data_IF_149494827780
#
_entry.id   IF_149494827780
#
_cell.length_a   1.000
_cell.length_b   1.000
_cell.length_c   1.000
_cell.angle_alpha   90.00
_cell.angle_beta   90.00
_cell.angle_gamma   90.00
#
_symmetry.space_group_name_H-M   'P 1'
#
loop_
_entity.id
_entity.type
_entity.pdbx_description
1 polymer ?
#
# COMPACT_ATOMS: atom_id res chain seq x y z
N UNK A 1 2.84 20.62 36.37
CA UNK A 1 3.16 19.57 34.86
C UNK A 1 2.99 17.91 35.19
N UNK A 2 1.75 18.05 34.42
CA UNK A 2 1.09 16.37 35.24
C UNK A 2 1.84 15.71 33.81
N UNK A 3 2.53 14.49 33.44
CA UNK A 3 3.08 13.70 32.79
C UNK A 3 2.12 13.08 32.56
N UNK A 4 2.05 13.18 31.32
CA UNK A 4 1.43 12.55 30.58
C UNK A 4 1.72 10.87 30.68
N UNK A 5 1.05 10.14 31.50
CA UNK A 5 0.84 8.51 31.35
C UNK A 5 -0.15 7.91 29.85
N UNK A 6 1.11 8.21 29.02
CA UNK A 6 0.97 8.16 27.59
C UNK A 6 1.12 6.24 27.93
N UNK A 7 -0.06 5.78 27.49
CA UNK A 7 0.13 4.11 27.75
C UNK A 7 1.01 3.54 26.58
N UNK A 8 2.02 3.24 26.83
CA UNK A 8 3.07 2.50 25.93
C UNK A 8 2.14 2.38 24.74
N UNK A 9 2.45 2.67 23.52
CA UNK A 9 2.74 2.49 22.11
C UNK A 9 2.69 0.84 22.35
N UNK A 10 1.80 0.02 22.10
CA UNK A 10 1.84 -1.08 22.04
C UNK A 10 2.04 -0.91 20.43
N UNK A 11 2.82 -2.28 19.54
CA UNK A 11 3.05 -2.65 18.25
C UNK A 11 1.12 -3.07 18.42
N UNK A 12 1.30 -3.06 16.51
CA UNK A 12 -0.12 -3.34 16.48
C UNK A 12 -0.46 -3.96 14.90
N UNK A 13 -1.20 -4.91 14.73
CA UNK A 13 -1.16 -5.13 12.89
C UNK A 13 -2.16 -4.66 12.71
N UNK A 14 -2.19 -3.95 11.69
CA UNK A 14 -3.42 -3.28 10.87
C UNK A 14 -3.26 -3.92 9.28
N UNK A 15 -4.98 -4.20 9.14
CA UNK A 15 -5.49 -4.81 8.52
C UNK A 15 -6.27 -3.86 7.19
N UNK A 16 -5.03 -4.11 5.88
CA UNK A 16 -5.65 -2.81 5.04
C UNK A 16 -6.52 -3.61 4.33
N UNK A 17 -7.64 -3.09 3.41
CA UNK A 17 -8.47 -3.86 2.44
C UNK A 17 -8.26 -2.91 1.42
N UNK A 18 -7.18 -3.07 0.12
CA UNK A 18 -7.06 -2.88 -1.63
C UNK A 18 -8.29 -2.95 -2.13
N UNK A 19 -8.72 -2.22 -3.05
CA UNK A 19 -9.73 -2.54 -3.99
C UNK A 19 -9.28 -1.92 -5.22
N UNK A 20 -9.42 -2.91 -6.39
CA UNK A 20 -9.09 -2.75 -7.84
C UNK A 20 -10.72 -2.69 -8.53
N UNK A 21 -10.89 -1.14 -9.50
CA UNK A 21 -11.43 -1.75 -10.94
C UNK A 21 -11.68 -3.28 -11.15
N UNK A 22 -12.66 -3.86 -11.43
CA UNK A 22 -12.03 -5.65 -11.62
C UNK A 22 -12.28 -5.75 -13.22
N UNK A 23 -11.13 -4.82 -13.91
CA UNK A 23 -11.11 -4.55 -15.27
C UNK A 23 -9.83 -4.30 -15.07
N UNK A 24 -8.64 -4.55 -15.76
CA UNK A 24 -7.32 -3.91 -16.52
C UNK A 24 -7.62 -4.60 -18.06
N UNK A 25 -8.96 -5.10 -18.36
CA UNK A 25 -9.11 -5.74 -19.60
C UNK A 25 -10.16 -6.21 -20.12
N UNK A 26 -10.28 -4.67 -21.07
CA UNK A 26 -12.10 -4.61 -22.13
C UNK A 26 -11.20 -3.56 -23.10
N UNK A 27 -11.07 -3.63 -24.59
CA UNK A 27 -11.71 -5.09 -25.13
C UNK A 27 -10.85 -5.14 -26.64
N UNK A 28 -11.09 -5.79 -27.18
CA UNK A 28 -11.14 -6.79 -28.91
C UNK A 28 -9.70 -6.65 -29.19
N UNK A 29 -9.51 -8.23 -29.73
CA UNK A 29 -8.64 -8.91 -30.42
C UNK A 29 -7.54 -9.29 -29.55
N UNK A 30 -7.85 -10.25 -28.97
CA UNK A 30 -6.48 -11.66 -29.77
C UNK A 30 -5.08 -11.34 -28.99
N UNK A 31 -5.06 -10.47 -27.93
CA UNK A 31 -3.52 -10.66 -26.90
C UNK A 31 -4.03 -11.25 -25.96
N UNK A 32 -2.49 -12.00 -25.45
CA UNK A 32 -2.64 -12.61 -24.61
C UNK A 32 -3.12 -11.57 -23.10
N UNK A 33 -4.11 -12.18 -22.58
CA UNK A 33 -4.46 -11.59 -21.15
C UNK A 33 -3.42 -11.54 -19.87
N UNK A 34 -2.62 -10.26 -20.72
CA UNK A 34 -1.20 -10.33 -19.27
C UNK A 34 -2.14 -9.93 -17.62
N UNK A 35 -2.16 -11.07 -16.81
CA UNK A 35 -2.48 -10.68 -15.42
C UNK A 35 -1.70 -10.61 -14.57
N UNK A 36 -2.03 -9.22 -14.91
CA UNK A 36 -0.58 -7.55 -13.93
C UNK A 36 -1.51 -7.69 -12.82
N UNK A 37 -0.78 -8.05 -11.99
CA UNK A 37 -0.89 -7.43 -10.54
C UNK A 37 -0.88 -6.46 -10.00
N UNK A 38 -1.30 -5.83 -8.69
CA UNK A 38 -0.75 -4.67 -8.12
C UNK A 38 0.57 -4.89 -7.55
N UNK A 39 1.55 -3.81 -7.49
CA UNK A 39 2.76 -3.88 -6.97
C UNK A 39 2.17 -3.46 -5.12
N UNK A 40 1.99 -4.60 -4.34
CA UNK A 40 1.62 -4.32 -2.92
C UNK A 40 2.76 -4.08 -2.33
N UNK A 41 3.82 -3.78 -2.39
CA UNK A 41 5.16 -3.40 -1.84
C UNK A 41 5.41 -1.82 -1.86
N UNK A 42 4.99 -1.62 -3.53
CA UNK A 42 5.60 0.07 -3.59
C UNK A 42 3.95 0.87 -3.02
N UNK A 43 3.17 -0.31 -3.52
CA UNK A 43 2.19 0.70 -2.72
C UNK A 43 1.90 0.96 -1.11
N UNK A 44 2.94 -0.21 -0.40
CA UNK A 44 2.43 0.17 1.31
C UNK A 44 3.54 1.42 1.26
N UNK A 45 4.73 0.93 0.10
CA UNK A 45 5.97 2.34 0.57
C UNK A 45 5.18 3.80 0.69
N UNK A 46 4.44 3.68 -0.63
CA UNK A 46 3.97 5.31 -1.08
C UNK A 46 2.65 5.49 0.14
N UNK A 47 1.98 4.75 1.01
CA UNK A 47 1.55 5.03 2.12
C UNK A 47 2.03 5.36 3.01
N UNK A 48 3.34 4.26 3.71
CA UNK A 48 4.04 4.94 4.81
C UNK A 48 4.78 6.16 3.96
N UNK A 49 5.39 6.45 3.17
CA UNK A 49 5.84 8.17 2.56
C UNK A 49 4.30 8.92 2.97
N UNK A 50 3.39 9.09 2.67
CA UNK A 50 2.89 9.84 2.91
C UNK A 50 2.20 10.15 4.45
N UNK A 51 2.23 8.77 4.89
CA UNK A 51 2.30 9.05 6.56
C UNK A 51 2.99 9.84 7.01
N UNK A 52 4.45 9.60 6.64
CA UNK A 52 5.02 10.41 7.03
C UNK A 52 4.96 11.77 6.83
N UNK A 53 4.46 12.43 5.66
CA UNK A 53 4.10 13.60 4.79
C UNK A 53 3.44 14.47 5.80
N UNK A 54 2.16 13.65 6.25
CA UNK A 54 0.91 14.12 7.05
C UNK A 54 1.04 14.16 8.44
N UNK A 55 2.21 13.86 9.14
CA UNK A 55 2.23 13.59 10.78
C UNK A 55 3.75 14.16 10.79
N UNK A 56 4.74 13.87 9.96
CA UNK A 56 6.06 14.52 10.50
C UNK A 56 6.89 13.36 10.80
N UNK A 57 7.58 13.80 11.92
CA UNK A 57 8.38 13.75 12.59
C UNK A 57 7.79 12.58 13.85
N UNK A 58 6.47 13.32 14.26
CA UNK A 58 5.59 12.02 15.04
C UNK A 58 4.97 11.34 14.89
N UNK A 59 4.88 10.33 13.96
CA UNK A 59 4.86 8.91 13.40
C UNK A 59 5.98 8.31 13.18
N UNK A 60 6.47 7.04 13.71
CA UNK A 60 7.33 6.62 13.15
C UNK A 60 7.04 5.54 12.24
N UNK A 61 7.14 6.14 10.89
CA UNK A 61 7.30 5.50 9.47
C UNK A 61 8.87 4.89 9.05
N UNK A 62 8.63 4.33 8.83
CA UNK A 62 10.60 3.47 8.77
C UNK A 62 10.93 4.32 7.49
N UNK A 63 12.23 4.46 7.20
CA UNK A 63 12.51 4.86 5.63
C UNK A 63 12.15 3.80 4.80
N UNK A 64 12.27 2.34 5.07
CA UNK A 64 12.26 1.62 4.36
C UNK A 64 10.51 1.29 4.37
N UNK A 65 9.85 2.06 4.88
CA UNK A 65 8.35 2.04 4.14
C UNK A 65 7.46 1.26 5.30
N UNK A 66 5.71 0.89 5.42
CA UNK A 66 5.21 0.26 6.18
C UNK A 66 5.64 -1.33 6.32
N UNK A 67 5.56 -2.04 7.52
CA UNK A 67 6.39 -3.37 7.22
C UNK A 67 5.10 -4.04 7.03
N UNK A 68 4.91 -4.82 5.74
CA UNK A 68 4.11 -6.05 5.26
C UNK A 68 4.75 -7.12 5.84
N UNK A 69 3.81 -7.57 6.57
CA UNK A 69 3.68 -8.94 7.42
C UNK A 69 2.79 -10.00 6.08
N UNK A 70 1.53 -9.36 5.57
CA UNK A 70 1.42 -10.38 5.21
C UNK A 70 0.52 -10.02 3.48
N UNK A 71 0.03 -10.43 2.36
CA UNK A 71 -0.72 -10.22 1.28
C UNK A 71 -1.64 -10.97 1.00
N UNK A 72 -3.08 -11.33 1.08
CA UNK A 72 -3.76 -12.27 0.85
C UNK A 72 -4.75 -11.91 -0.38
N UNK A 73 -4.71 -12.53 -1.32
CA UNK A 73 -5.90 -12.31 -3.01
C UNK A 73 -7.23 -13.13 -2.34
N UNK A 74 -8.14 -12.10 -2.34
CA UNK A 74 -9.67 -13.12 -2.07
C UNK A 74 -10.15 -13.01 -3.16
N UNK A 75 -10.53 -12.71 -4.04
CA UNK A 75 -11.38 -12.12 -5.55
C UNK A 75 -10.36 -11.31 -6.25
N UNK A 76 -10.85 -11.39 -7.78
CA UNK A 76 -10.79 -10.50 -8.27
C UNK A 76 -10.38 -8.94 -7.96
N UNK A 77 -9.41 -8.41 -8.10
CA UNK A 77 -9.51 -7.08 -7.66
C UNK A 77 -9.32 -6.65 -5.84
N UNK A 78 -9.37 -7.57 -5.35
CA UNK A 78 -9.44 -7.53 -3.52
C UNK A 78 -8.85 -8.07 -3.33
N UNK A 79 -7.52 -7.21 -2.18
CA UNK A 79 -6.60 -7.43 -1.97
C UNK A 79 -6.76 -7.32 -0.25
N UNK A 80 -5.86 -8.07 0.59
CA UNK A 80 -6.03 -7.73 1.86
C UNK A 80 -4.26 -7.45 2.32
N UNK A 81 -4.09 -6.93 3.27
CA UNK A 81 -2.98 -6.67 3.77
C UNK A 81 -2.54 -6.56 4.91
N UNK A 82 -1.88 -7.52 5.82
CA UNK A 82 -1.55 -7.38 6.72
C UNK A 82 -0.49 -6.22 7.05
N UNK A 83 -0.24 -5.10 8.21
CA UNK A 83 1.11 -4.63 8.38
C UNK A 83 1.38 -4.23 9.46
N UNK A 84 2.58 -4.32 10.00
CA UNK A 84 2.85 -4.37 11.16
C UNK A 84 2.96 -2.85 11.60
N UNK A 85 2.48 -2.18 12.50
CA UNK A 85 2.31 -0.54 12.94
C UNK A 85 3.56 -0.20 14.50
N UNK A 86 4.92 -0.21 14.22
CA UNK A 86 5.52 0.11 15.36
C UNK A 86 5.24 0.62 16.81
N UNK A 87 4.61 1.68 15.88
CA UNK A 87 3.71 2.55 17.31
C UNK A 87 2.71 2.82 16.93
N UNK A 88 1.55 2.27 17.03
CA UNK A 88 0.19 2.70 17.13
C UNK A 88 -0.45 4.09 18.09
N UNK A 89 0.09 4.83 17.85
CA UNK A 89 -0.51 6.03 18.67
C UNK A 89 -1.98 6.71 17.92
N UNK A 90 -2.75 6.95 18.55
CA UNK A 90 -4.20 7.57 17.94
C UNK A 90 -3.27 8.89 16.67
N UNK A 91 -2.10 9.14 16.93
CA UNK A 91 -2.16 9.83 15.73
C UNK A 91 -1.54 9.17 14.44
N UNK A 92 -1.06 8.17 14.72
CA UNK A 92 0.03 7.52 13.53
C UNK A 92 -1.69 6.40 13.34
N UNK A 93 -2.29 6.14 13.43
CA UNK A 93 -3.41 5.76 13.11
C UNK A 93 -4.50 6.24 12.44
N UNK A 94 -4.42 7.85 12.89
CA UNK A 94 -5.15 8.66 11.88
C UNK A 94 -4.25 9.09 10.68
N UNK A 95 -3.15 9.09 11.09
CA UNK A 95 -2.18 9.14 9.41
C UNK A 95 -2.25 8.38 8.57
N UNK A 96 -2.21 7.03 8.92
CA UNK A 96 -2.57 5.81 8.11
C UNK A 96 -3.81 5.98 7.77
N UNK A 97 -4.76 5.81 8.07
CA UNK A 97 -5.95 6.27 8.05
C UNK A 97 -6.14 7.25 6.87
N UNK A 98 -5.33 8.50 6.75
CA UNK A 98 -5.52 9.56 5.54
C UNK A 98 -4.90 9.46 5.20
N UNK A 99 -3.34 8.30 4.71
CA UNK A 99 -3.03 8.01 3.47
C UNK A 99 -3.61 7.11 2.97
N UNK A 100 -4.77 5.91 3.49
CA UNK A 100 -4.87 5.11 3.14
C UNK A 100 -6.53 5.86 2.01
N UNK A 101 -6.52 7.12 2.58
CA UNK A 101 -8.22 7.53 1.68
C UNK A 101 -7.33 8.33 1.05
N UNK A 102 -6.07 9.13 1.01
CA UNK A 102 -5.71 9.80 -0.20
C UNK A 102 -4.82 9.06 -1.59
N UNK A 103 -5.06 8.02 -1.16
CA UNK A 103 -4.51 6.97 -2.65
C UNK A 103 -5.40 6.75 -3.09
N UNK A 104 -4.94 7.07 -4.34
CA UNK A 104 -6.34 7.13 -5.83
C UNK A 104 -5.75 5.99 -6.12
N UNK A 105 -4.03 6.09 -7.05
CA UNK A 105 -3.64 5.17 -7.67
C UNK A 105 -2.56 3.94 -7.15
N UNK A 106 -2.46 2.93 -7.41
CA UNK A 106 -1.46 1.77 -7.18
C UNK A 106 -0.58 1.38 -7.99
N UNK A 107 0.46 1.11 -7.90
CA UNK A 107 1.96 0.97 -8.94
C UNK A 107 1.18 -0.79 -9.76
N UNK A 108 1.51 -0.80 -10.74
CA UNK A 108 1.29 -2.29 -11.19
C UNK A 108 2.49 -3.09 -11.79
N UNK A 109 2.73 -4.45 -11.25
CA UNK A 109 3.81 -4.98 -11.73
C UNK A 109 3.74 -5.60 -13.45
N UNK A 110 3.92 -4.76 -14.51
CA UNK A 110 3.82 -5.40 -15.72
C UNK A 110 4.99 -6.54 -15.77
N UNK A 111 3.69 -7.74 -15.66
CA UNK A 111 4.60 -9.10 -16.49
C UNK A 111 5.07 -8.88 -17.80
N UNK A 112 6.80 -9.19 -17.67
CA UNK A 112 7.73 -8.81 -18.57
C UNK A 112 7.33 -9.70 -20.31
N UNK A 113 7.03 -8.99 -20.82
CA UNK A 113 7.37 -9.23 -22.63
C UNK A 113 8.32 -8.56 -23.34
N UNK A 114 9.36 -8.87 -23.21
CA UNK A 114 10.44 -8.33 -23.83
C UNK A 114 10.00 -9.23 -25.91
N UNK A 115 9.70 -8.50 -26.61
CA UNK A 115 9.56 -8.48 -28.06
C UNK A 115 8.71 -7.22 -28.46
N UNK A 116 9.09 -6.58 -29.28
CA UNK A 116 9.55 -6.30 -30.31
C UNK A 116 10.45 -4.84 -30.59
N UNK A 117 11.39 -5.25 -31.12
CA UNK A 117 11.87 -3.68 -31.27
C UNK A 117 11.31 -2.34 -31.94
N UNK A 118 11.91 -1.48 -30.91
CA UNK A 118 11.66 -0.04 -31.20
C UNK A 118 12.59 0.64 -30.24
N UNK A 119 13.86 0.90 -31.71
CA UNK A 119 15.12 1.93 -31.54
C UNK A 119 14.55 3.69 -30.97
N UNK A 120 14.79 3.70 -29.88
CA UNK A 120 15.26 5.19 -29.52
C UNK A 120 15.30 5.27 -27.56
N UNK A 121 16.42 5.59 -27.44
CA UNK A 121 16.91 5.63 -26.01
C UNK A 121 16.61 6.73 -25.21
N UNK A 122 15.44 6.91 -24.52
CA UNK A 122 15.10 7.67 -23.66
C UNK A 122 13.31 7.73 -22.84
N UNK A 123 13.24 6.93 -22.39
CA UNK A 123 12.03 6.84 -22.25
C UNK A 123 12.22 6.47 -20.56
N UNK A 124 11.76 7.59 -20.06
CA UNK A 124 11.18 7.31 -18.35
C UNK A 124 10.77 5.73 -18.38
N UNK A 125 11.03 5.40 -17.41
CA UNK A 125 10.00 4.16 -16.97
C UNK A 125 8.71 4.37 -16.38
N UNK A 126 7.78 4.89 -17.72
CA UNK A 126 6.68 5.15 -17.07
C UNK A 126 5.70 3.96 -16.21
N UNK A 127 5.84 3.93 -14.92
CA UNK A 127 5.48 3.10 -13.76
C UNK A 127 3.70 3.62 -13.92
N UNK A 128 3.35 2.30 -14.45
CA UNK A 128 2.04 1.68 -15.33
C UNK A 128 1.37 1.82 -13.68
N UNK A 129 0.32 2.50 -13.70
CA UNK A 129 -0.53 2.70 -12.50
C UNK A 129 -2.07 2.17 -12.83
N UNK A 130 -2.68 1.76 -11.84
CA UNK A 130 -4.07 1.71 -11.62
C UNK A 130 -4.68 2.24 -10.81
N UNK A 131 -6.12 2.62 -11.25
CA UNK A 131 -7.19 3.05 -9.60
C UNK A 131 -7.41 1.67 -8.66
N UNK A 132 -6.97 2.87 -7.89
CA UNK A 132 -6.97 1.92 -6.44
C UNK A 132 -8.06 2.68 -5.36
N UNK A 133 -8.36 1.88 -3.99
CA UNK A 133 -9.27 2.51 -3.25
C UNK A 133 -8.90 1.47 -2.04
N UNK A 134 -7.78 2.02 -0.97
CA UNK A 134 -7.43 1.54 0.46
C UNK A 134 -7.89 2.09 1.25
N UNK A 135 -8.33 1.17 2.67
CA UNK A 135 -9.15 1.15 3.47
C UNK A 135 -8.27 0.58 4.85
N UNK A 136 -8.05 1.19 5.88
CA UNK A 136 -8.08 0.17 7.38
C UNK A 136 -9.55 -0.71 7.61
N UNK A 137 -9.24 -1.86 7.64
CA UNK A 137 -10.52 -2.31 8.27
C UNK A 137 -10.18 -3.27 9.98
N UNK A 138 -9.10 -3.33 10.05
CA UNK A 138 -8.94 -4.21 11.59
C UNK A 138 -7.54 -3.41 11.51
N UNK A 139 -7.66 -3.65 13.22
CA UNK A 139 -6.63 -3.25 14.37
C UNK A 139 -6.26 -3.69 15.40
N UNK A 140 -5.05 -4.78 15.31
CA UNK A 140 -5.24 -5.89 16.10
C UNK A 140 -3.48 -5.42 17.29
N UNK A 141 -3.92 -4.94 18.35
CA UNK A 141 -2.61 -5.02 18.86
C UNK A 141 -2.11 -6.15 19.16
N UNK A 142 -1.02 -6.58 19.31
CA UNK A 142 0.40 -7.11 19.65
C UNK A 142 0.41 -7.24 21.52
N UNK A 143 0.11 -8.28 21.92
CA UNK A 143 0.56 -8.10 23.48
C UNK A 143 1.63 -9.04 23.32
N UNK A 144 2.38 -8.01 24.44
CA UNK A 144 3.95 -8.27 24.12
C UNK A 144 4.04 -9.60 25.66
N UNK A 145 4.92 -10.83 24.67
CA UNK A 145 4.97 -11.73 25.09
C UNK A 145 5.66 -11.80 27.02
#
# INVERSE_FOLDING_TARGET
MERCRGKCSRECLVQLQVVTPQKLGGNEAGEAVLSSSLDMSALCEAIGHKMSVFCGLAVEASAAGLQVEAVRHDTDGVYHVVLRLLQATPLAVTALRASCASTALGPVVGGARRTVRQKNPRQEETAVTTPVAVRVVHLTAVKAA
#
